data_IF_238968445165
#
_entry.id   IF_238968445165
#
_cell.length_a   1.000
_cell.length_b   1.000
_cell.length_c   1.000
_cell.angle_alpha   90.00
_cell.angle_beta   90.00
_cell.angle_gamma   90.00
#
_symmetry.space_group_name_H-M   'P 1'
#
loop_
_entity.id
_entity.type
_entity.pdbx_description
1 polymer ?
#
# COMPACT_ATOMS: atom_id res chain seq x y z
N UNK A 1 42.90 -15.77 36.02
CA UNK A 1 41.75 -16.28 35.56
C UNK A 1 40.44 -15.32 35.36
N UNK A 2 39.43 -16.14 34.63
CA UNK A 2 37.98 -15.40 34.72
C UNK A 2 38.20 -14.47 33.29
N UNK A 3 38.71 -14.68 32.18
CA UNK A 3 37.71 -14.89 31.09
C UNK A 3 36.64 -15.65 30.53
N UNK A 4 36.10 -16.07 31.39
CA UNK A 4 34.77 -16.30 30.83
C UNK A 4 33.05 -15.65 31.58
N UNK A 5 33.33 -15.14 31.93
CA UNK A 5 32.15 -14.01 32.31
C UNK A 5 31.87 -13.01 31.56
N UNK A 6 32.46 -13.04 30.56
CA UNK A 6 31.64 -11.91 29.52
C UNK A 6 31.45 -12.44 28.27
N UNK A 7 31.85 -13.37 27.84
CA UNK A 7 31.07 -14.21 26.58
C UNK A 7 29.57 -14.18 26.71
N UNK A 8 28.94 -13.12 27.10
CA UNK A 8 27.40 -13.49 26.79
C UNK A 8 26.88 -14.39 25.64
N UNK A 9 27.35 -15.44 26.09
CA UNK A 9 26.86 -16.92 25.53
C UNK A 9 25.22 -16.56 25.22
N UNK A 10 24.08 -15.77 25.68
CA UNK A 10 22.85 -15.73 25.84
C UNK A 10 22.77 -14.65 25.14
N UNK A 11 23.29 -13.32 25.28
CA UNK A 11 23.10 -12.05 24.20
C UNK A 11 23.88 -12.60 23.02
N UNK A 12 24.58 -12.94 22.78
CA UNK A 12 25.06 -13.25 21.14
C UNK A 12 24.21 -13.81 20.85
N UNK A 13 23.64 -14.80 21.27
CA UNK A 13 22.93 -16.24 20.51
C UNK A 13 21.64 -15.68 20.42
N UNK A 14 21.05 -15.51 21.81
CA UNK A 14 19.51 -14.66 21.24
C UNK A 14 19.36 -13.64 20.46
N UNK A 15 20.70 -12.68 20.10
CA UNK A 15 20.58 -11.63 19.10
C UNK A 15 20.99 -12.11 17.90
N UNK A 16 21.63 -13.69 17.30
CA UNK A 16 22.25 -13.81 16.67
C UNK A 16 21.36 -15.06 16.18
N UNK A 17 20.72 -15.71 17.11
CA UNK A 17 19.76 -16.55 16.45
C UNK A 17 18.24 -16.19 16.36
N UNK A 18 18.11 -15.11 16.23
CA UNK A 18 16.86 -14.10 15.60
C UNK A 18 16.13 -13.97 14.34
N UNK A 19 16.22 -15.54 13.69
CA UNK A 19 15.18 -15.95 13.17
C UNK A 19 14.27 -15.19 13.69
N UNK A 20 13.84 -14.40 13.76
CA UNK A 20 12.47 -14.09 14.96
C UNK A 20 11.52 -14.31 13.39
N UNK A 21 11.13 -14.89 13.02
CA UNK A 21 9.91 -15.76 12.40
C UNK A 21 8.66 -15.80 13.18
N UNK A 22 8.93 -14.99 14.40
CA UNK A 22 7.37 -14.50 15.11
C UNK A 22 7.58 -13.13 15.38
N UNK A 23 8.43 -12.15 15.33
CA UNK A 23 8.95 -11.23 15.28
C UNK A 23 7.81 -10.13 14.53
N UNK A 24 7.07 -9.47 15.39
CA UNK A 24 6.26 -8.64 14.67
C UNK A 24 6.17 -7.81 13.39
N UNK A 25 7.55 -7.41 13.80
CA UNK A 25 8.19 -6.05 12.95
C UNK A 25 9.03 -7.07 11.44
N UNK A 26 8.85 -8.36 11.40
CA UNK A 26 9.27 -8.82 9.83
C UNK A 26 7.62 -8.74 8.78
N UNK A 27 6.86 -8.87 9.62
CA UNK A 27 5.35 -9.48 9.13
C UNK A 27 4.94 -8.12 8.90
N UNK A 28 5.50 -6.59 9.20
CA UNK A 28 5.10 -5.40 9.55
C UNK A 28 5.96 -4.73 8.39
N UNK A 29 7.16 -5.48 7.80
CA UNK A 29 8.02 -4.70 7.29
C UNK A 29 7.35 -5.35 6.11
N UNK A 30 6.87 -7.02 6.11
CA UNK A 30 6.50 -6.98 3.92
C UNK A 30 5.32 -6.71 4.13
N UNK A 31 4.30 -6.37 5.17
CA UNK A 31 2.94 -5.76 4.80
C UNK A 31 2.94 -4.65 4.02
N UNK A 32 3.55 -3.95 4.98
CA UNK A 32 4.19 -2.28 4.77
C UNK A 32 4.82 -2.48 3.39
N UNK A 33 5.56 -3.27 3.18
CA UNK A 33 6.38 -3.08 1.51
C UNK A 33 4.64 -3.30 0.65
N UNK A 34 4.60 -4.06 0.64
CA UNK A 34 2.99 -5.00 -0.43
C UNK A 34 2.29 -3.22 -0.39
N UNK A 35 1.98 -2.97 0.73
CA UNK A 35 0.79 -2.02 0.83
C UNK A 35 1.21 -0.86 0.07
N UNK A 36 2.23 -0.26 0.34
CA UNK A 36 3.05 0.91 -0.07
C UNK A 36 3.48 0.52 -1.84
N UNK A 37 3.65 -0.28 -2.07
CA UNK A 37 3.82 -0.74 -3.59
C UNK A 37 2.31 -0.90 -4.44
N UNK A 38 1.10 -0.61 -3.32
CA UNK A 38 -0.21 -1.37 -3.73
C UNK A 38 -0.84 0.00 -3.84
N UNK A 39 -0.35 0.79 -3.36
CA UNK A 39 -0.89 2.58 -3.19
C UNK A 39 -0.44 2.75 -4.17
N UNK A 40 1.07 2.73 -4.60
CA UNK A 40 2.22 3.34 -5.14
C UNK A 40 1.66 3.12 -6.96
N UNK A 41 1.37 2.29 -7.26
CA UNK A 41 1.13 1.42 -8.35
C UNK A 41 -0.48 1.80 -8.51
N UNK A 42 -1.34 1.72 -7.61
CA UNK A 42 -3.03 2.11 -8.00
C UNK A 42 -2.93 3.58 -8.17
N UNK A 43 -2.22 4.60 -7.69
CA UNK A 43 -2.23 5.77 -8.06
C UNK A 43 -1.47 6.07 -9.67
N UNK A 44 -0.60 5.39 -10.29
CA UNK A 44 -0.44 5.27 -11.58
C UNK A 44 -1.31 5.13 -12.45
N UNK A 45 -2.09 3.91 -11.92
CA UNK A 45 -3.14 3.48 -12.62
C UNK A 45 -4.77 3.93 -13.15
N UNK A 46 -4.92 4.70 -11.30
CA UNK A 46 -6.04 5.55 -11.96
C UNK A 46 -5.44 7.13 -12.35
N UNK A 47 -4.27 7.50 -12.27
CA UNK A 47 -4.29 8.66 -13.65
C UNK A 47 -4.34 8.47 -14.67
N UNK A 48 -4.22 7.41 -15.18
CA UNK A 48 -4.35 6.84 -17.13
C UNK A 48 -5.63 6.45 -17.05
N UNK A 49 -6.74 5.67 -16.36
CA UNK A 49 -7.97 5.68 -16.07
C UNK A 49 -8.62 6.98 -15.66
N UNK A 50 -8.37 7.56 -15.51
CA UNK A 50 -9.09 9.19 -15.26
C UNK A 50 -8.48 9.88 -16.53
N UNK A 51 -7.65 9.93 -17.14
CA UNK A 51 -7.17 10.63 -18.49
C UNK A 51 -7.97 9.74 -19.68
N UNK A 52 -7.89 8.59 -19.94
CA UNK A 52 -8.10 7.97 -20.79
C UNK A 52 -9.83 7.99 -20.63
N UNK A 53 -10.60 7.84 -20.03
CA UNK A 53 -11.94 8.07 -19.63
C UNK A 53 -12.06 9.33 -19.46
N UNK A 54 -11.57 10.36 -19.10
CA UNK A 54 -12.13 11.58 -19.26
C UNK A 54 -12.01 12.36 -20.47
N UNK A 55 -10.56 11.90 -21.43
CA UNK A 55 -10.88 11.82 -22.92
C UNK A 55 -12.17 11.21 -23.47
N UNK A 56 -12.26 10.10 -23.32
CA UNK A 56 -13.37 9.10 -23.67
C UNK A 56 -14.68 9.81 -23.32
N UNK A 57 -14.82 10.76 -22.03
CA UNK A 57 -16.04 11.19 -22.19
C UNK A 57 -16.49 12.21 -23.10
N UNK A 58 -15.25 13.05 -23.23
CA UNK A 58 -14.92 14.24 -23.98
C UNK A 58 -15.59 13.71 -25.10
N UNK A 59 -14.51 12.68 -25.75
CA UNK A 59 -14.67 12.47 -27.65
C UNK A 59 -16.44 11.74 -27.36
N UNK A 60 -16.75 11.56 -26.84
CA UNK A 60 -18.13 10.54 -26.93
C UNK A 60 -19.59 11.86 -26.81
N UNK A 61 -19.11 12.98 -26.24
CA UNK A 61 -20.06 14.19 -25.95
C UNK A 61 -20.22 15.01 -27.01
N UNK A 62 -19.04 14.49 -27.96
CA UNK A 62 -18.77 15.67 -29.00
C UNK A 62 -18.85 15.55 -30.31
N UNK A 63 -19.05 13.95 -30.47
CA UNK A 63 -19.63 13.13 -31.28
C UNK A 63 -21.16 12.47 -31.30
N UNK A 64 -22.03 12.82 -30.47
CA UNK A 64 -23.58 12.31 -29.63
C UNK A 64 -23.41 10.82 -29.93
N UNK A 65 -22.25 10.06 -29.80
CA UNK A 65 -22.15 8.80 -29.58
C UNK A 65 -22.50 8.50 -27.68
N UNK A 66 -23.38 7.65 -27.88
CA UNK A 66 -24.26 7.41 -26.15
C UNK A 66 -23.50 6.49 -25.72
N UNK A 67 -22.84 5.28 -26.78
CA UNK A 67 -22.16 4.40 -26.63
C UNK A 67 -21.05 4.91 -25.75
N UNK A 68 -20.04 5.75 -26.16
CA UNK A 68 -18.53 6.25 -25.86
C UNK A 68 -18.90 6.91 -24.44
N UNK A 69 -20.40 7.94 -24.40
CA UNK A 69 -20.21 8.56 -23.41
C UNK A 69 -20.65 7.91 -21.57
N UNK A 70 -21.15 6.67 -22.12
CA UNK A 70 -21.55 5.69 -20.76
C UNK A 70 -20.01 4.70 -20.47
N UNK A 71 -19.15 4.03 -21.29
CA UNK A 71 -18.23 4.10 -20.99
C UNK A 71 -17.31 5.12 -20.59
N UNK A 72 -17.28 6.35 -20.74
CA UNK A 72 -16.96 7.01 -20.34
C UNK A 72 -16.90 7.51 -18.72
N UNK A 73 -18.25 7.55 -18.23
CA UNK A 73 -18.94 7.43 -17.36
C UNK A 73 -18.54 6.09 -16.11
N UNK A 74 -18.91 4.85 -16.97
CA UNK A 74 -18.12 3.59 -16.48
C UNK A 74 -16.91 3.80 -15.50
N UNK A 75 -16.15 4.15 -16.93
CA UNK A 75 -14.74 4.11 -16.27
C UNK A 75 -14.48 5.74 -15.01
N UNK A 76 -15.33 6.47 -15.19
CA UNK A 76 -15.24 7.37 -14.73
C UNK A 76 -15.86 6.51 -12.71
N UNK A 77 -16.47 6.03 -12.48
CA UNK A 77 -17.04 5.22 -11.34
C UNK A 77 -16.32 4.85 -11.47
N UNK A 78 -15.65 3.64 -12.13
CA UNK A 78 -14.49 2.81 -11.38
C UNK A 78 -13.29 3.29 -10.95
N UNK A 79 -12.89 4.51 -11.59
CA UNK A 79 -11.76 5.15 -10.85
C UNK A 79 -11.80 5.56 -9.68
N UNK A 80 -13.23 6.48 -9.12
CA UNK A 80 -13.75 6.91 -7.97
C UNK A 80 -13.92 5.78 -7.16
N UNK A 81 -14.13 4.33 -7.57
CA UNK A 81 -14.22 3.59 -6.42
C UNK A 81 -12.95 3.05 -6.27
N UNK A 82 -11.78 2.86 -7.70
CA UNK A 82 -10.76 2.48 -6.51
C UNK A 82 -10.04 3.63 -6.00
N UNK A 83 -10.20 4.81 -6.05
CA UNK A 83 -9.75 6.17 -5.24
C UNK A 83 -9.98 6.13 -4.08
N UNK A 84 -11.48 5.21 -3.67
CA UNK A 84 -12.04 4.99 -2.24
C UNK A 84 -11.28 4.10 -1.81
N UNK A 85 -10.69 3.02 -2.33
CA UNK A 85 -10.35 1.63 -2.02
C UNK A 85 -9.13 2.52 -1.13
N UNK A 86 -8.77 2.73 -2.18
CA UNK A 86 -6.67 3.39 -2.01
C UNK A 86 -6.44 3.99 -0.69
N UNK A 87 -7.55 5.02 -0.48
CA UNK A 87 -8.15 5.86 0.40
C UNK A 87 -7.78 5.66 1.87
N UNK A 88 -9.39 4.69 1.96
CA UNK A 88 -9.57 3.62 3.26
C UNK A 88 -8.51 3.03 3.39
N UNK A 89 -7.54 2.33 2.59
CA UNK A 89 -6.45 1.48 2.68
C UNK A 89 -5.45 1.94 3.59
N UNK A 90 -5.44 3.59 3.58
CA UNK A 90 -4.23 4.19 4.28
C UNK A 90 -4.67 4.63 5.39
N UNK A 91 -6.13 4.84 5.67
CA UNK A 91 -6.59 5.31 7.14
C UNK A 91 -6.03 3.91 7.94
N UNK A 92 -7.04 2.86 7.37
CA UNK A 92 -6.90 1.89 7.93
C UNK A 92 -5.26 1.21 8.38
N UNK A 93 -4.50 1.53 7.65
CA UNK A 93 -2.77 1.42 8.58
C UNK A 93 -2.55 2.62 8.68
N UNK A 94 -3.17 3.81 8.71
CA UNK A 94 -2.48 4.71 9.63
C UNK A 94 -3.26 4.64 11.17
N UNK A 95 -4.34 4.33 11.17
CA UNK A 95 -4.73 3.16 12.59
C UNK A 95 -4.62 2.27 12.90
N UNK A 96 -3.68 1.42 12.47
CA UNK A 96 -2.94 0.25 12.96
C UNK A 96 -1.46 0.82 13.45
N UNK A 97 -1.17 2.18 12.82
CA UNK A 97 0.45 2.63 13.25
C UNK A 97 -0.03 3.23 14.47
N UNK A 98 -0.99 4.01 14.88
CA UNK A 98 -1.29 4.81 16.13
C UNK A 98 -1.32 3.57 17.17
N UNK A 99 -1.83 2.72 16.87
CA UNK A 99 -2.36 1.83 18.00
C UNK A 99 -0.84 1.02 18.37
N UNK A 100 -0.53 0.52 17.12
CA UNK A 100 1.01 -0.39 17.52
C UNK A 100 2.31 0.71 17.83
N UNK A 101 1.86 1.39 17.88
CA UNK A 101 3.32 2.44 17.98
C UNK A 101 4.21 2.10 16.65
N UNK A 102 4.60 1.37 15.83
CA UNK A 102 4.99 0.85 14.80
C UNK A 102 4.82 1.87 13.67
N UNK A 103 5.90 2.14 12.82
CA UNK A 103 5.43 2.98 11.32
C UNK A 103 5.51 1.55 10.29
N UNK A 104 4.30 1.71 9.81
CA UNK A 104 3.73 0.61 8.70
C UNK A 104 3.99 0.63 7.27
N UNK A 105 4.33 2.45 7.23
CA UNK A 105 3.99 3.47 6.35
C UNK A 105 5.21 3.92 6.42
N UNK A 106 6.64 3.95 5.59
CA UNK A 106 7.32 4.54 5.80
C UNK A 106 7.70 5.24 4.46
N UNK A 107 6.63 6.32 4.20
CA UNK A 107 6.62 7.45 2.86
C UNK A 107 7.99 8.57 3.12
#
# INVERSE_FOLDING_TARGET
MNKLTDVSISTKFLNQGGANLGSPDKISTLVSAIITGAISLAGIILLFILIGGGIAMIKGAGKSDPKTVETGKKAATSALIGFIVVFSAYWIVRLIETITGLSLISL
#
